data_IF_666238866552
#
_entry.id   IF_666238866552
#
_cell.length_a   1.000
_cell.length_b   1.000
_cell.length_c   1.000
_cell.angle_alpha   90.00
_cell.angle_beta   90.00
_cell.angle_gamma   90.00
#
_symmetry.space_group_name_H-M   'P 1'
#
loop_
_entity.id
_entity.type
_entity.pdbx_description
1 polymer ?
#
# COMPACT_ATOMS: atom_id res chain seq x y z
N UNK A 1 11.15 20.72 10.05
CA UNK A 1 11.07 19.77 11.20
C UNK A 1 9.46 18.98 11.19
N UNK A 2 9.69 17.41 10.77
CA UNK A 2 8.28 16.83 10.03
C UNK A 2 7.33 17.05 11.36
N UNK A 3 6.21 17.24 10.90
CA UNK A 3 4.77 17.40 12.13
C UNK A 3 4.13 15.65 12.17
N UNK A 4 3.79 16.07 13.34
CA UNK A 4 3.46 14.76 13.91
C UNK A 4 1.74 14.22 12.77
N UNK A 5 1.93 13.16 12.01
CA UNK A 5 0.68 12.28 11.14
C UNK A 5 -0.19 11.43 12.31
N UNK A 6 -0.61 12.12 13.68
CA UNK A 6 -1.54 11.49 14.33
C UNK A 6 -3.03 10.86 14.12
N UNK A 7 -3.32 12.11 12.71
CA UNK A 7 -4.72 11.55 12.23
C UNK A 7 -4.86 10.54 11.16
N UNK A 8 -3.46 9.75 10.48
CA UNK A 8 -3.38 8.88 9.91
C UNK A 8 -3.52 7.41 10.76
N UNK A 9 -3.67 7.33 12.12
CA UNK A 9 -3.99 6.05 13.07
C UNK A 9 -5.53 6.16 13.05
N UNK A 10 -6.51 7.42 12.89
CA UNK A 10 -8.08 7.54 13.00
C UNK A 10 -8.20 6.98 11.63
N UNK A 11 -7.85 7.25 10.79
CA UNK A 11 -8.06 7.01 9.07
C UNK A 11 -8.38 5.76 8.93
N UNK A 12 -9.42 5.24 8.40
CA UNK A 12 -9.59 3.88 7.72
C UNK A 12 -9.60 4.27 6.20
N UNK A 13 -9.26 2.98 5.35
CA UNK A 13 -8.80 2.94 4.32
C UNK A 13 -9.46 2.26 3.47
N UNK A 14 -9.93 3.62 2.96
CA UNK A 14 -11.27 3.99 1.58
C UNK A 14 -10.66 2.78 0.36
N UNK A 15 -11.12 1.66 0.24
CA UNK A 15 -10.96 0.81 -0.97
C UNK A 15 -11.97 1.06 -2.41
N UNK A 16 -12.79 1.63 -1.70
CA UNK A 16 -14.17 1.97 -3.29
C UNK A 16 -13.55 2.38 -4.34
N UNK A 17 -12.69 3.62 -4.52
CA UNK A 17 -12.15 3.85 -5.69
C UNK A 17 -10.63 3.34 -6.37
N UNK A 18 -10.13 2.16 -5.61
CA UNK A 18 -9.19 1.78 -6.36
C UNK A 18 -9.49 1.35 -7.64
N UNK A 19 -10.73 0.67 -7.77
CA UNK A 19 -10.96 0.13 -9.31
C UNK A 19 -10.55 1.30 -10.29
N UNK A 20 -11.36 2.69 -10.14
CA UNK A 20 -11.42 3.76 -10.58
C UNK A 20 -9.99 4.22 -11.40
N UNK A 21 -8.91 4.50 -9.98
CA UNK A 21 -7.73 5.04 -10.20
C UNK A 21 -7.14 3.73 -11.11
N UNK A 22 -7.43 2.61 -10.84
CA UNK A 22 -6.19 1.63 -11.83
C UNK A 22 -6.80 2.17 -13.22
N UNK A 23 -8.21 2.26 -13.61
CA UNK A 23 -8.37 2.35 -14.80
C UNK A 23 -7.77 3.77 -15.37
N UNK A 24 -7.67 4.66 -14.62
CA UNK A 24 -7.39 5.74 -14.78
C UNK A 24 -6.16 5.93 -15.66
N UNK A 25 -5.16 5.10 -14.36
CA UNK A 25 -3.77 4.89 -14.64
C UNK A 25 -3.18 4.33 -15.89
N UNK A 26 -4.35 3.25 -16.26
CA UNK A 26 -4.29 2.41 -17.22
C UNK A 26 -4.30 3.12 -19.03
N UNK A 27 -5.64 4.24 -18.61
CA UNK A 27 -5.53 5.22 -19.51
C UNK A 27 -4.41 6.08 -19.93
N UNK A 28 -3.73 6.40 -18.42
CA UNK A 28 -2.54 6.76 -18.33
C UNK A 28 -1.49 6.67 -18.86
N UNK A 29 -1.25 5.01 -19.52
CA UNK A 29 -0.06 4.59 -20.35
C UNK A 29 0.77 3.78 -18.92
N UNK A 30 -0.08 3.34 -17.51
CA UNK A 30 1.01 2.57 -16.45
C UNK A 30 0.21 1.31 -16.88
N UNK A 31 1.32 0.29 -17.24
CA UNK A 31 1.24 -1.00 -17.66
C UNK A 31 0.03 -2.03 -16.52
N UNK A 32 -0.86 -1.62 -15.88
CA UNK A 32 -1.83 -2.65 -15.58
C UNK A 32 -2.56 -3.50 -16.43
N UNK A 33 -2.01 -4.73 -15.87
CA UNK A 33 -2.99 -6.00 -17.07
C UNK A 33 -4.81 -5.58 -16.82
N UNK A 34 -5.11 -6.37 -17.76
CA UNK A 34 -6.67 -5.75 -18.19
C UNK A 34 -7.31 -7.17 -17.39
N UNK A 35 -8.30 -6.29 -16.26
CA UNK A 35 -9.38 -6.84 -15.08
C UNK A 35 -8.06 -7.13 -13.63
N UNK A 36 -6.72 -6.01 -13.27
CA UNK A 36 -6.61 -6.10 -12.44
C UNK A 36 -7.07 -5.19 -10.97
N UNK A 37 -7.77 -4.55 -11.51
CA UNK A 37 -9.05 -3.91 -10.89
C UNK A 37 -9.63 -5.07 -9.71
N UNK A 38 -9.86 -6.21 -10.41
CA UNK A 38 -10.99 -6.83 -9.42
C UNK A 38 -9.97 -7.24 -8.42
N UNK A 39 -8.49 -8.10 -8.43
CA UNK A 39 -7.62 -8.73 -7.65
C UNK A 39 -6.63 -7.72 -6.78
N UNK A 40 -7.04 -6.39 -7.21
CA UNK A 40 -5.64 -5.10 -7.08
C UNK A 40 -6.80 -4.79 -4.78
N UNK A 41 -7.64 -5.63 -5.21
CA UNK A 41 -8.45 -5.39 -3.64
C UNK A 41 -7.87 -6.50 -2.36
N UNK A 42 -7.96 -7.57 -3.40
CA UNK A 42 -7.23 -8.54 -2.55
C UNK A 42 -5.39 -8.64 -2.49
N UNK A 43 -4.62 -8.33 -3.48
CA UNK A 43 -3.83 -7.53 -3.64
C UNK A 43 -2.99 -7.21 -2.81
N UNK A 44 -4.09 -5.89 -2.34
CA UNK A 44 -3.60 -5.03 -0.99
C UNK A 44 -3.89 -5.29 0.09
N UNK A 45 -5.17 -6.39 0.38
CA UNK A 45 -5.03 -7.05 1.43
C UNK A 45 -4.05 -7.98 2.04
N UNK A 46 -4.12 -8.95 1.14
CA UNK A 46 -2.23 -9.84 1.35
C UNK A 46 -1.08 -9.16 1.78
N UNK A 47 -1.14 -7.63 1.11
CA UNK A 47 0.14 -7.23 1.66
C UNK A 47 0.17 -6.46 2.80
N UNK A 48 -0.96 -5.72 2.82
CA UNK A 48 -1.37 -5.17 4.43
C UNK A 48 -1.69 -6.18 5.44
N UNK A 49 -2.13 -7.46 5.16
CA UNK A 49 -1.83 -8.24 5.97
C UNK A 49 -0.30 -8.66 6.45
N UNK A 50 0.77 -8.81 5.81
CA UNK A 50 2.01 -9.30 5.89
C UNK A 50 2.97 -7.62 6.08
N UNK A 51 2.48 -6.36 6.16
CA UNK A 51 3.03 -5.54 6.82
C UNK A 51 2.52 -5.33 8.10
N UNK A 52 0.84 -5.81 8.60
CA UNK A 52 0.53 -5.91 10.05
C UNK A 52 1.13 -6.82 10.95
N UNK A 53 1.54 -8.42 10.03
CA UNK A 53 2.15 -9.28 10.66
C UNK A 53 3.60 -8.98 10.90
N UNK A 54 4.24 -8.60 10.26
CA UNK A 54 5.75 -7.86 10.56
C UNK A 54 5.89 -6.85 11.45
N UNK A 55 4.88 -5.37 11.82
CA UNK A 55 4.23 -4.83 12.61
C UNK A 55 4.29 -5.60 13.70
N UNK A 56 3.57 -6.86 13.87
CA UNK A 56 3.44 -7.15 15.46
C UNK A 56 4.55 -7.98 16.08
N UNK A 57 5.91 -8.51 15.07
CA UNK A 57 6.92 -9.30 15.43
C UNK A 57 7.64 -7.96 16.42
N UNK A 58 7.48 -6.73 15.50
CA UNK A 58 7.70 -5.65 16.10
C UNK A 58 7.10 -4.93 17.32
N UNK A 59 6.59 -5.62 17.84
CA UNK A 59 5.73 -5.13 18.84
C UNK A 59 4.59 -3.88 18.74
N UNK A 60 4.26 -3.52 18.01
CA UNK A 60 3.38 -2.37 16.93
C UNK A 60 2.05 -3.44 16.51
N UNK A 61 1.02 -3.12 16.99
CA UNK A 61 -0.05 -3.74 17.04
C UNK A 61 -1.69 -2.26 16.29
N UNK A 62 -1.18 -2.65 15.14
CA UNK A 62 -2.05 -1.76 14.14
C UNK A 62 -2.78 -2.48 13.19
N UNK A 63 -3.73 -2.22 12.92
CA UNK A 63 -5.39 -2.72 12.09
C UNK A 63 -4.39 -2.75 10.54
N UNK A 64 -4.45 -3.99 9.88
CA UNK A 64 -4.31 -4.03 8.32
C UNK A 64 -5.23 -3.13 7.42
N UNK A 65 -6.77 -2.30 8.06
CA UNK A 65 -7.42 -1.44 7.03
C UNK A 65 -7.05 0.04 7.60
N UNK A 66 -5.70 0.03 8.47
CA UNK A 66 -5.66 2.21 8.66
C UNK A 66 -4.33 2.46 7.64
N UNK A 67 -5.11 3.60 7.07
CA UNK A 67 -4.15 4.31 5.93
C UNK A 67 -2.89 4.08 6.11
N UNK A 68 -2.26 4.64 7.88
CA UNK A 68 -0.70 4.01 7.88
C UNK A 68 -0.14 3.27 7.39
N UNK A 69 -0.88 2.13 6.92
CA UNK A 69 -0.12 0.74 6.63
C UNK A 69 -0.36 0.77 4.96
N UNK A 70 -0.80 1.52 4.33
CA UNK A 70 -0.57 1.96 3.12
C UNK A 70 0.37 2.65 3.02
N UNK A 71 1.09 3.99 3.84
CA UNK A 71 1.96 4.67 4.03
C UNK A 71 3.30 3.91 4.09
N UNK A 72 3.43 2.94 4.86
CA UNK A 72 4.15 1.91 5.49
C UNK A 72 5.13 1.18 4.00
N UNK A 73 3.41 0.56 3.40
CA UNK A 73 4.15 -0.29 2.09
C UNK A 73 4.26 0.47 1.26
N UNK A 74 3.96 1.68 0.96
CA UNK A 74 4.45 2.71 0.04
C UNK A 74 6.38 3.27 -0.01
N UNK A 75 6.65 3.36 1.27
CA UNK A 75 7.24 3.73 1.82
C UNK A 75 8.77 2.55 1.55
N UNK A 76 8.05 1.33 2.29
CA UNK A 76 8.84 0.28 2.01
C UNK A 76 9.13 -0.48 0.68
N UNK A 77 8.38 -0.28 -0.33
CA UNK A 77 8.22 -0.52 -1.67
C UNK A 77 9.38 0.47 -2.36
N UNK A 78 9.39 1.32 -1.81
CA UNK A 78 10.49 2.51 -2.84
C UNK A 78 11.15 2.23 -2.36
N UNK A 79 12.21 1.36 -0.93
CA UNK A 79 13.29 1.32 -0.48
C UNK A 79 13.46 0.30 -1.45
N UNK A 80 12.70 -0.98 -1.16
CA UNK A 80 13.04 -2.27 -2.44
C UNK A 80 13.17 -2.02 -2.84
N UNK A 81 12.41 -1.55 -4.02
CA UNK A 81 12.14 -1.46 -5.32
C UNK A 81 13.97 -0.57 -5.75
N UNK A 82 14.49 0.25 -5.11
CA UNK A 82 15.61 1.32 -5.06
C UNK A 82 16.71 0.12 -4.84
N UNK A 83 17.06 -0.73 -4.10
CA UNK A 83 17.98 -1.77 -4.03
C UNK A 83 17.61 -2.91 -4.89
N UNK A 84 16.49 -3.51 -5.82
CA UNK A 84 16.81 -4.00 -6.81
C UNK A 84 17.05 -3.76 -8.05
N UNK A 85 17.59 -2.67 -8.20
CA UNK A 85 17.45 -2.05 -9.53
C UNK A 85 19.68 -1.45 -9.39
N UNK A 86 19.92 -2.05 -8.37
CA UNK A 86 21.34 -2.35 -7.92
C UNK A 86 22.37 -3.22 -8.67
N UNK A 87 21.10 -4.42 -8.85
CA UNK A 87 22.11 -5.66 -9.32
C UNK A 87 21.67 -6.37 -10.95
N UNK A 88 22.04 -4.74 -11.50
CA UNK A 88 22.23 -5.36 -13.28
C UNK A 88 23.47 -4.55 -13.42
#
# INVERSE_FOLDING_TARGET
>A
IMPPYAFMLTQELDTSNTAAKINAMRTLGVPYEKGFEKIANQHLLEQATGIANNLKADSILISPTKEVIALIAYVQRMGKDISKQKNN
#
